data_IF_895595118102
#
_entry.id   IF_895595118102
#
_cell.length_a   1.000
_cell.length_b   1.000
_cell.length_c   1.000
_cell.angle_alpha   90.00
_cell.angle_beta   90.00
_cell.angle_gamma   90.00
#
_symmetry.space_group_name_H-M   'P 1'
#
loop_
_entity.id
_entity.type
_entity.pdbx_description
1 polymer ?
#
# COMPACT_ATOMS: atom_id res chain seq x y z
N UNK A 1 2.31 21.46 -23.99
CA UNK A 1 2.39 21.25 -22.60
C UNK A 1 1.44 20.64 -22.05
N UNK A 2 1.99 19.38 -22.05
CA UNK A 2 0.71 17.96 -21.80
C UNK A 2 0.57 18.80 -20.46
N UNK A 3 -0.61 19.00 -19.30
CA UNK A 3 -1.38 19.02 -18.51
C UNK A 3 -0.73 17.36 -18.25
N UNK A 4 -0.34 17.19 -16.75
CA UNK A 4 -0.40 15.54 -16.28
C UNK A 4 -1.34 16.16 -15.26
N UNK A 5 -2.85 16.24 -15.53
CA UNK A 5 -3.76 15.62 -15.10
C UNK A 5 -4.10 14.17 -14.59
N UNK A 6 -2.68 13.82 -12.90
CA UNK A 6 -3.03 12.96 -12.53
C UNK A 6 -4.30 12.73 -11.67
N UNK A 7 -5.63 12.17 -13.04
CA UNK A 7 -6.35 11.86 -12.86
C UNK A 7 -6.74 10.58 -12.32
N UNK A 8 -6.54 10.42 -10.81
CA UNK A 8 -6.55 8.96 -9.97
C UNK A 8 -7.59 8.87 -9.43
N UNK A 9 -8.22 7.64 -9.90
CA UNK A 9 -9.51 7.34 -9.87
C UNK A 9 -10.36 7.65 -8.55
N UNK A 10 -11.06 8.19 -8.29
CA UNK A 10 -11.76 8.76 -7.11
C UNK A 10 -11.70 7.34 -5.73
N UNK A 11 -12.32 6.10 -6.81
CA UNK A 11 -12.87 5.10 -6.43
C UNK A 11 -12.45 3.84 -7.36
N UNK A 12 -11.95 2.66 -7.10
CA UNK A 12 -11.42 1.54 -7.78
C UNK A 12 -12.82 0.26 -7.01
N UNK A 13 -12.73 -0.60 -7.48
CA UNK A 13 -13.43 -1.88 -7.48
C UNK A 13 -12.31 -2.82 -6.93
N UNK A 14 -12.91 -2.89 -5.63
CA UNK A 14 -11.76 -3.99 -4.86
C UNK A 14 -11.80 -5.42 -5.51
N UNK A 15 -11.55 -6.65 -4.57
CA UNK A 15 -10.32 -7.55 -5.33
C UNK A 15 -11.82 -8.62 -4.90
N UNK A 16 -13.04 -7.90 -3.84
CA UNK A 16 -14.00 -8.68 -3.50
C UNK A 16 -15.12 -8.07 -3.83
N UNK A 17 -14.89 -7.18 -4.87
CA UNK A 17 -16.45 -6.14 -5.58
C UNK A 17 -16.71 -5.25 -4.35
N UNK A 18 -16.05 -5.41 -3.26
CA UNK A 18 -16.38 -3.85 -2.64
C UNK A 18 -15.38 -2.50 -3.26
N UNK A 19 -16.07 -1.36 -2.92
CA UNK A 19 -16.04 -0.04 -3.36
C UNK A 19 -14.49 0.51 -2.41
N UNK A 20 -13.48 0.40 -3.07
CA UNK A 20 -12.11 0.85 -2.71
C UNK A 20 -12.10 2.39 -2.93
N UNK A 21 -12.38 2.92 -1.97
CA UNK A 21 -11.74 4.51 -1.59
C UNK A 21 -10.65 4.39 -0.69
N UNK A 22 -9.82 6.39 -1.30
CA UNK A 22 -8.68 6.60 -0.08
C UNK A 22 -8.46 6.30 1.12
N UNK A 23 -10.14 6.79 1.69
CA UNK A 23 -10.02 6.52 2.98
C UNK A 23 -11.14 5.38 3.62
N UNK A 24 -11.29 4.31 2.43
CA UNK A 24 -11.35 2.75 2.99
C UNK A 24 -10.20 2.29 2.81
N UNK A 25 -9.08 2.35 3.00
CA UNK A 25 -7.89 1.91 3.13
C UNK A 25 -7.72 1.32 4.88
N UNK A 26 -6.68 0.23 4.79
CA UNK A 26 -6.38 0.10 5.98
C UNK A 26 -5.68 1.30 6.73
N UNK A 27 -6.37 1.59 8.28
CA UNK A 27 -5.75 2.72 8.62
C UNK A 27 -4.27 2.14 8.97
N UNK A 28 -3.78 3.80 9.17
CA UNK A 28 -2.10 3.50 9.03
C UNK A 28 -1.09 2.95 10.17
N UNK A 29 -1.77 2.56 11.32
CA UNK A 29 -1.85 1.97 12.60
C UNK A 29 -1.76 0.35 12.55
N UNK A 30 -2.39 -0.32 11.34
CA UNK A 30 -2.62 -1.26 11.03
C UNK A 30 -1.04 -2.38 11.32
N UNK A 31 -1.59 -2.66 11.89
CA UNK A 31 -0.32 -3.87 13.04
C UNK A 31 -1.00 -5.44 12.40
N UNK A 32 -1.99 -5.89 12.27
CA UNK A 32 -2.42 -7.10 11.91
C UNK A 32 -2.27 -7.31 10.44
N UNK A 33 -1.18 -7.74 9.28
CA UNK A 33 -2.10 -7.71 7.68
C UNK A 33 -2.68 -8.86 7.71
N UNK A 34 -4.10 -9.03 7.42
CA UNK A 34 -4.87 -10.59 7.13
C UNK A 34 -4.53 -10.50 5.65
N UNK A 35 -5.20 -11.22 5.33
CA UNK A 35 -4.94 -11.55 3.15
C UNK A 35 -6.21 -10.44 2.82
N UNK A 36 -6.98 -10.23 3.44
CA UNK A 36 -7.82 -8.99 2.73
C UNK A 36 -7.50 -7.57 2.66
N UNK A 37 -6.98 -7.23 4.29
CA UNK A 37 -6.24 -6.17 4.07
C UNK A 37 -5.00 -5.70 2.99
N UNK A 38 -4.29 -6.80 3.07
CA UNK A 38 -2.72 -6.83 1.87
C UNK A 38 -3.45 -6.81 0.14
N UNK A 39 -4.65 -7.89 -0.07
CA UNK A 39 -5.34 -7.53 -1.29
C UNK A 39 -6.17 -5.88 -1.16
N UNK A 40 -5.95 -4.99 -0.38
CA UNK A 40 -6.96 -4.02 -0.41
C UNK A 40 -5.50 -3.10 -0.99
N UNK A 41 -4.53 -3.17 -0.51
CA UNK A 41 -3.25 -2.23 -0.76
C UNK A 41 -2.84 -2.56 -1.88
N UNK A 42 -2.67 -3.50 -2.66
CA UNK A 42 -2.29 -4.35 -3.81
C UNK A 42 -3.09 -3.50 -4.37
N UNK A 43 -4.68 -4.31 -4.74
CA UNK A 43 -5.08 -3.10 -5.43
C UNK A 43 -5.70 -1.80 -5.27
N UNK A 44 -5.40 -1.27 -4.45
CA UNK A 44 -5.61 0.34 -4.51
C UNK A 44 -4.08 0.89 -5.30
N UNK A 45 -3.02 -0.16 -5.34
CA UNK A 45 -1.72 0.52 -6.23
C UNK A 45 -2.13 0.32 -7.42
N UNK A 46 -2.80 -0.85 -8.08
CA UNK A 46 -3.07 -1.81 -9.36
C UNK A 46 -4.06 -0.26 -9.96
N UNK A 47 -4.86 0.04 -9.04
CA UNK A 47 -5.68 0.24 -9.57
C UNK A 47 -5.97 2.10 -9.82
N UNK A 48 -4.82 2.63 -9.09
CA UNK A 48 -4.40 3.76 -9.08
C UNK A 48 -4.60 4.67 -8.03
N UNK A 49 -5.18 4.24 -7.30
CA UNK A 49 -6.37 4.85 -6.30
C UNK A 49 -4.78 5.77 -5.47
N UNK A 50 -3.68 5.18 -4.65
CA UNK A 50 -2.49 5.54 -4.29
C UNK A 50 -1.38 5.02 -5.64
N UNK A 51 -0.03 5.46 -5.03
CA UNK A 51 1.15 4.83 -5.64
C UNK A 51 1.82 3.74 -4.91
N UNK A 52 2.74 2.93 -5.38
CA UNK A 52 3.64 2.43 -4.81
C UNK A 52 4.47 2.79 -3.64
N UNK A 53 5.13 4.22 -3.95
CA UNK A 53 5.83 4.68 -2.93
C UNK A 53 5.09 5.32 -1.57
N UNK A 54 3.85 6.08 -2.07
CA UNK A 54 2.73 6.64 -1.15
C UNK A 54 2.41 5.05 0.01
N UNK A 55 1.95 3.77 -0.46
CA UNK A 55 1.70 3.31 0.10
C UNK A 55 3.01 2.36 0.70
N UNK A 56 4.08 2.15 0.57
CA UNK A 56 5.39 2.03 1.05
C UNK A 56 5.71 3.08 2.28
N UNK A 57 5.38 4.03 1.97
CA UNK A 57 5.32 5.66 3.00
C UNK A 57 4.44 5.60 4.30
N UNK A 58 3.08 4.66 3.63
CA UNK A 58 1.98 4.75 4.49
C UNK A 58 2.13 3.75 5.36
N UNK A 59 3.03 2.76 5.42
CA UNK A 59 2.43 1.75 6.12
C UNK A 59 3.84 0.24 6.29
N UNK A 60 4.88 1.62 5.75
CA UNK A 60 6.27 1.54 6.19
C UNK A 60 6.80 0.05 5.42
N UNK A 61 6.28 -0.13 4.62
CA UNK A 61 6.39 -1.55 3.46
C UNK A 61 7.56 -1.83 2.80
N UNK A 62 8.70 -2.66 2.80
CA UNK A 62 9.38 -2.53 1.45
C UNK A 62 8.72 -2.98 0.25
N UNK A 63 9.44 -2.43 -0.77
CA UNK A 63 9.13 -2.63 -1.88
C UNK A 63 9.05 -4.44 -2.43
N UNK A 64 10.09 -4.82 -1.41
CA UNK A 64 9.70 -6.74 -1.51
C UNK A 64 8.47 -7.26 -1.50
N UNK A 65 8.49 -6.03 -0.19
CA UNK A 65 7.04 -6.95 0.51
C UNK A 65 5.57 -6.67 -0.14
N UNK A 66 5.98 -5.83 -0.99
CA UNK A 66 4.84 -5.42 -1.71
C UNK A 66 4.63 -6.39 -2.80
N UNK A 67 5.67 -6.61 -3.68
CA UNK A 67 5.85 -7.67 -4.82
C UNK A 67 5.55 -8.93 -4.64
N UNK A 68 5.65 -9.21 -2.96
CA UNK A 68 5.67 -10.41 -2.69
C UNK A 68 3.87 -11.02 -2.48
N UNK A 69 3.43 -9.70 -2.30
CA UNK A 69 1.76 -9.53 -1.78
C UNK A 69 0.65 -9.60 -3.40
N UNK A 70 1.71 -9.09 -4.54
CA UNK A 70 1.11 -8.84 -5.96
C UNK A 70 1.36 -9.86 -6.23
N UNK A 71 2.76 -10.55 -6.18
CA UNK A 71 2.56 -11.92 -6.91
C UNK A 71 1.85 -12.91 -5.96
N UNK A 72 0.86 -12.87 -4.72
CA UNK A 72 0.19 -13.86 -4.32
C UNK A 72 -0.92 -13.59 -4.56
N UNK A 73 -1.26 -12.14 -4.99
CA UNK A 73 -2.38 -12.29 -5.78
C UNK A 73 -2.38 -12.49 -7.00
N UNK A 74 -1.76 -12.41 -7.65
CA UNK A 74 -1.67 -12.61 -9.01
C UNK A 74 -2.60 -14.37 -9.26
N UNK A 75 -1.16 -15.46 -8.37
CA UNK A 75 -1.38 -17.01 -8.79
C UNK A 75 -2.22 -17.20 -8.28
N UNK A 76 -3.01 -16.70 -7.21
CA UNK A 76 -4.46 -17.27 -6.24
C UNK A 76 -5.61 -16.33 -6.01
N UNK A 77 -5.48 -14.85 -6.55
CA UNK A 77 -6.29 -14.19 -5.82
C UNK A 77 -6.30 -13.86 -4.70
N UNK A 78 -7.24 -13.18 -4.00
CA UNK A 78 -7.66 -13.26 -1.74
C UNK A 78 -6.96 -14.27 -1.51
N UNK A 79 -7.39 -15.60 -1.87
CA UNK A 79 -7.10 -16.82 -1.15
C UNK A 79 -5.26 -17.32 -1.32
N UNK A 80 -4.57 -16.78 -2.43
CA UNK A 80 -3.55 -17.19 -2.67
C UNK A 80 -2.56 -16.34 -1.36
N UNK A 81 -2.48 -15.01 -1.24
CA UNK A 81 -2.58 -14.08 0.32
C UNK A 81 -2.64 -14.87 1.61
N UNK A 82 -3.28 -15.86 2.01
CA UNK A 82 -4.28 -16.33 2.99
C UNK A 82 -2.83 -17.65 3.48
N UNK A 83 -1.96 -18.45 2.23
CA UNK A 83 -0.72 -18.64 2.37
C UNK A 83 0.39 -17.98 2.73
N UNK A 84 0.52 -16.62 2.02
CA UNK A 84 1.88 -15.65 2.34
C UNK A 84 1.50 -15.14 3.84
N UNK A 85 0.35 -15.33 4.78
CA UNK A 85 0.19 -15.18 5.89
C UNK A 85 1.42 -14.99 6.58
N UNK A 86 2.18 -16.09 6.57
CA UNK A 86 3.47 -16.69 7.59
C UNK A 86 4.64 -16.08 7.68
N UNK A 87 4.73 -14.96 6.44
CA UNK A 87 6.28 -14.46 6.24
C UNK A 87 6.02 -12.86 6.98
N UNK A 88 6.73 -12.95 8.30
CA UNK A 88 7.22 -11.65 9.15
C UNK A 88 7.18 -10.84 8.46
N UNK A 89 6.04 -10.43 8.45
CA UNK A 89 5.61 -8.69 8.78
C UNK A 89 6.50 -8.20 9.95
N UNK A 90 7.70 -7.96 10.04
CA UNK A 90 7.84 -6.91 10.58
C UNK A 90 7.71 -6.46 11.74
N UNK A 91 7.12 -7.07 13.10
CA UNK A 91 6.87 -6.25 14.02
C UNK A 91 7.88 -5.52 15.03
N UNK A 92 8.98 -5.39 13.75
CA UNK A 92 10.53 -4.98 14.43
C UNK A 92 10.78 -4.23 12.96
N UNK A 93 10.49 -3.00 12.72
CA UNK A 93 11.53 -2.33 12.05
C UNK A 93 11.42 -0.57 12.17
N UNK A 94 11.18 -0.16 13.26
CA UNK A 94 11.00 0.97 13.76
C UNK A 94 11.98 2.01 13.99
N UNK A 95 12.86 1.52 13.07
CA UNK A 95 14.36 2.46 12.82
C UNK A 95 14.99 3.00 11.39
N UNK A 96 13.69 3.35 10.66
CA UNK A 96 14.80 4.26 9.95
C UNK A 96 13.03 5.43 9.00
N UNK A 97 13.21 6.58 9.56
CA UNK A 97 12.66 7.56 8.92
C UNK A 97 13.01 8.96 10.41
N UNK A 98 14.13 8.65 10.53
CA UNK A 98 14.56 10.13 11.09
C UNK A 98 15.85 10.81 10.13
N UNK A 99 15.27 12.04 8.96
CA UNK A 99 16.38 12.84 8.61
C UNK A 99 15.44 13.63 7.91
N UNK A 100 14.86 14.93 7.83
CA UNK A 100 15.67 16.08 7.55
C UNK A 100 15.14 16.90 6.22
N UNK A 101 14.04 17.40 6.57
CA UNK A 101 14.30 18.64 5.58
C UNK A 101 14.90 20.27 6.10
N UNK A 102 15.63 20.15 5.55
CA UNK A 102 16.99 21.26 5.74
C UNK A 102 15.86 22.47 6.02
N UNK A 103 16.89 23.84 6.62
CA UNK A 103 16.30 24.93 6.94
C UNK A 103 16.31 25.55 5.71
N UNK A 104 15.71 27.04 5.41
CA UNK A 104 16.33 27.96 5.11
C UNK A 104 15.10 28.79 4.49
N UNK A 105 15.56 30.05 5.57
CA UNK A 105 15.32 31.81 5.45
C UNK A 105 14.14 31.99 4.80
N UNK A 106 13.70 32.98 5.30
CA UNK A 106 12.89 34.64 4.81
C UNK A 106 12.72 35.44 6.25
N UNK A 107 13.48 36.28 6.58
CA UNK A 107 13.42 37.57 6.79
C UNK A 107 12.95 37.90 8.43
#
# INVERSE_FOLDING_TARGET
MMEYHNSRPARIIGPIGEVLTRDNLPPRDTTRWVASRKAQVVAAVEGGLITIEEAMARYNLSLEEFYSWQHAMDRGGVSGLRVAAGQRSRSERHRHAGSRLVELTTH
#
